data_IF_989966917547
#
_entry.id   IF_989966917547
#
_cell.length_a   1.000
_cell.length_b   1.000
_cell.length_c   1.000
_cell.angle_alpha   90.00
_cell.angle_beta   90.00
_cell.angle_gamma   90.00
#
_symmetry.space_group_name_H-M   'P 1'
#
loop_
_entity.id
_entity.type
_entity.pdbx_description
1 polymer ?
#
# COMPACT_ATOMS: atom_id res chain seq x y z
N UNK A 1 11.32 65.99 -28.68
CA UNK A 1 12.32 65.28 -27.97
C UNK A 1 11.64 65.52 -25.92
N UNK A 2 10.52 66.44 -25.72
CA UNK A 2 9.95 66.41 -24.50
C UNK A 2 8.84 65.10 -24.57
N UNK A 3 8.25 64.84 -25.72
CA UNK A 3 7.37 63.53 -25.76
C UNK A 3 7.70 62.53 -25.73
N UNK A 4 9.19 62.01 -26.26
CA UNK A 4 10.06 60.81 -26.24
C UNK A 4 10.05 60.44 -24.82
N UNK A 5 10.63 61.56 -24.07
CA UNK A 5 11.17 61.55 -22.20
C UNK A 5 10.16 60.97 -22.01
N UNK A 6 8.88 61.51 -22.52
CA UNK A 6 7.65 60.77 -21.38
C UNK A 6 7.12 59.58 -21.40
N UNK A 7 7.04 58.90 -22.78
CA UNK A 7 7.02 57.94 -23.30
C UNK A 7 7.99 56.89 -22.50
N UNK A 8 9.04 56.62 -22.84
CA UNK A 8 10.08 56.37 -22.34
C UNK A 8 10.26 56.06 -20.47
N UNK A 9 10.00 57.19 -19.72
CA UNK A 9 9.65 57.15 -18.25
C UNK A 9 8.17 56.26 -18.15
N UNK A 10 6.73 55.99 -18.93
CA UNK A 10 5.77 55.55 -18.98
C UNK A 10 5.96 54.10 -18.91
N UNK A 11 7.16 53.72 -19.94
CA UNK A 11 7.36 52.05 -20.29
C UNK A 11 8.08 51.77 -19.47
N UNK A 12 9.35 52.25 -18.66
CA UNK A 12 10.21 51.90 -17.81
C UNK A 12 9.00 51.63 -16.53
N UNK A 13 7.80 52.73 -15.94
CA UNK A 13 7.51 52.50 -15.22
C UNK A 13 6.22 50.82 -14.84
N UNK A 14 5.96 50.89 -16.13
CA UNK A 14 5.51 49.56 -16.59
C UNK A 14 5.66 48.46 -16.60
N UNK A 15 7.23 48.22 -16.89
CA UNK A 15 8.13 47.25 -16.95
C UNK A 15 8.59 46.83 -15.29
N UNK A 16 8.58 48.06 -14.75
CA UNK A 16 9.06 47.73 -13.34
C UNK A 16 7.79 47.25 -11.99
N UNK A 17 6.51 47.67 -12.77
CA UNK A 17 5.39 47.25 -12.12
C UNK A 17 4.81 45.79 -12.50
N UNK A 18 5.26 45.30 -13.61
CA UNK A 18 4.94 43.92 -14.20
C UNK A 18 6.15 43.17 -13.56
N UNK A 19 7.70 43.38 -13.48
CA UNK A 19 8.79 42.73 -13.21
C UNK A 19 7.71 42.69 -10.99
N UNK A 20 7.37 43.30 -10.58
CA UNK A 20 7.43 43.48 -8.95
C UNK A 20 5.90 42.57 -8.80
N UNK A 21 5.16 42.88 -9.63
CA UNK A 21 4.04 41.56 -9.86
C UNK A 21 4.39 40.41 -10.23
N UNK A 22 5.32 39.73 -11.24
CA UNK A 22 5.62 38.65 -11.35
C UNK A 22 6.74 38.19 -10.18
N UNK A 23 7.41 39.24 -9.74
CA UNK A 23 8.33 38.65 -8.27
C UNK A 23 7.50 38.28 -7.39
N UNK A 24 6.52 39.35 -7.30
CA UNK A 24 5.04 38.91 -6.03
C UNK A 24 4.64 37.66 -6.17
N UNK A 25 3.86 37.04 -7.50
CA UNK A 25 3.69 35.83 -7.59
C UNK A 25 4.48 34.81 -7.66
N UNK A 26 5.72 34.74 -8.14
CA UNK A 26 6.87 33.60 -8.14
C UNK A 26 7.04 33.24 -6.64
N UNK A 27 7.42 34.81 -6.03
CA UNK A 27 7.47 34.38 -4.30
C UNK A 27 6.40 33.71 -3.39
N UNK A 28 4.96 33.86 -3.97
CA UNK A 28 4.38 33.41 -3.39
C UNK A 28 3.90 31.71 -4.01
N UNK A 29 4.27 31.59 -5.33
CA UNK A 29 4.49 30.23 -5.76
C UNK A 29 5.11 29.21 -4.92
N UNK A 30 6.19 29.75 -4.82
CA UNK A 30 7.56 29.01 -4.58
C UNK A 30 7.04 28.79 -2.29
N UNK A 31 6.70 30.30 -2.02
CA UNK A 31 6.43 30.10 -0.31
C UNK A 31 5.27 28.88 -0.79
N UNK A 32 4.13 28.89 -1.31
CA UNK A 32 3.37 27.53 -1.13
C UNK A 32 4.09 26.32 -1.24
N UNK A 33 4.62 26.47 -2.05
CA UNK A 33 5.37 25.02 -2.39
C UNK A 33 6.57 24.44 -1.59
N UNK A 34 7.40 25.43 -0.77
CA UNK A 34 8.09 25.25 0.44
C UNK A 34 7.16 25.13 1.68
N UNK A 35 5.87 25.68 2.10
CA UNK A 35 4.90 25.62 2.82
C UNK A 35 4.46 23.57 2.76
N UNK A 36 3.73 23.68 1.27
CA UNK A 36 3.21 22.33 1.46
C UNK A 36 4.26 21.24 1.50
N UNK A 37 5.33 21.47 1.26
CA UNK A 37 6.50 20.08 1.28
C UNK A 37 7.16 20.46 3.00
N UNK A 38 7.09 21.17 3.27
CA UNK A 38 6.98 21.41 4.82
C UNK A 38 6.08 20.66 5.56
N UNK A 39 4.93 20.87 5.41
CA UNK A 39 3.44 20.25 5.66
C UNK A 39 3.47 18.46 5.66
N UNK A 40 3.84 18.38 4.48
CA UNK A 40 3.99 17.14 3.71
C UNK A 40 5.15 16.15 4.70
N UNK A 41 6.23 16.77 5.17
CA UNK A 41 7.22 16.13 6.29
C UNK A 41 6.93 16.26 7.72
N UNK A 42 6.25 17.55 8.34
CA UNK A 42 5.71 17.62 9.55
C UNK A 42 4.75 16.35 10.01
N UNK A 43 3.61 16.26 9.17
CA UNK A 43 3.07 15.16 8.92
C UNK A 43 3.29 13.59 9.05
N UNK A 44 4.61 13.08 8.00
CA UNK A 44 5.00 11.92 8.42
C UNK A 44 6.31 12.16 9.83
N UNK A 45 6.65 12.72 10.02
CA UNK A 45 7.17 12.95 11.71
C UNK A 45 6.44 12.93 12.45
N UNK A 46 5.22 13.25 12.75
CA UNK A 46 3.85 13.20 13.43
C UNK A 46 3.65 11.72 13.41
N UNK A 47 3.18 11.26 12.54
CA UNK A 47 2.76 9.65 12.26
C UNK A 47 4.07 8.87 12.98
N UNK A 48 5.30 8.99 12.69
CA UNK A 48 6.22 8.29 13.01
C UNK A 48 6.04 8.31 14.32
N UNK A 49 6.20 10.12 15.18
CA UNK A 49 6.16 9.94 16.51
C UNK A 49 4.32 8.91 17.30
N UNK A 50 3.46 8.74 16.70
CA UNK A 50 2.57 8.16 17.50
C UNK A 50 2.81 6.85 17.20
N UNK A 51 3.12 6.37 16.32
CA UNK A 51 3.71 4.81 15.72
C UNK A 51 5.01 4.25 16.53
N UNK A 52 5.81 5.40 17.18
CA UNK A 52 6.91 5.03 18.26
C UNK A 52 6.12 5.08 19.65
N UNK A 53 5.44 5.79 19.75
CA UNK A 53 4.41 6.21 21.31
C UNK A 53 3.45 4.86 20.94
N UNK A 54 2.62 4.34 20.35
CA UNK A 54 1.71 3.33 20.78
C UNK A 54 3.01 1.81 20.86
N UNK A 55 3.67 1.92 19.73
CA UNK A 55 4.68 0.66 20.14
C UNK A 55 5.38 0.36 21.57
N UNK A 56 5.70 1.63 21.81
CA UNK A 56 6.49 1.77 23.11
C UNK A 56 5.51 1.28 24.62
N UNK A 57 4.83 1.51 24.27
CA UNK A 57 3.35 1.62 25.11
C UNK A 57 3.13 0.21 25.10
N UNK A 58 2.91 -0.84 24.22
CA UNK A 58 2.23 -1.95 24.12
C UNK A 58 3.56 -2.87 24.58
N UNK A 59 5.42 -2.42 24.33
CA UNK A 59 6.10 -3.12 24.64
C UNK A 59 6.45 -3.13 25.88
N UNK A 60 6.01 -1.91 26.99
CA UNK A 60 6.02 -1.41 28.23
C UNK A 60 7.82 -0.91 28.68
N UNK A 61 8.28 -0.43 26.97
CA UNK A 61 9.67 0.66 26.92
C UNK A 61 9.24 1.94 27.31
N UNK A 62 9.80 2.11 28.61
CA UNK A 62 9.22 3.24 30.05
C UNK A 62 9.88 4.54 28.77
N UNK A 63 11.34 4.16 29.22
CA UNK A 63 12.29 4.85 28.48
C UNK A 63 12.07 5.74 27.44
N UNK A 64 11.84 4.48 26.43
CA UNK A 64 11.39 4.77 24.70
C UNK A 64 10.38 5.78 24.29
N UNK A 65 9.20 5.48 25.68
CA UNK A 65 8.15 5.67 25.40
C UNK A 65 8.14 7.36 25.85
N UNK A 66 8.53 7.77 27.50
CA UNK A 66 8.52 8.48 27.65
C UNK A 66 9.33 9.85 26.47
N UNK A 67 10.38 9.41 25.79
CA UNK A 67 10.83 10.70 25.07
C UNK A 67 9.81 10.94 24.05
N UNK A 68 8.98 9.91 23.91
CA UNK A 68 7.30 10.80 22.81
C UNK A 68 6.56 11.78 23.28
N UNK A 69 7.24 11.93 24.64
CA UNK A 69 6.10 13.23 25.44
C UNK A 69 6.79 14.38 26.03
N UNK A 70 6.25 15.31 26.00
CA UNK A 70 6.69 16.69 26.68
C UNK A 70 5.70 17.02 27.87
N UNK A 71 6.79 17.09 28.78
CA UNK A 71 5.87 17.63 30.25
C UNK A 71 5.29 19.09 29.83
N UNK A 72 4.21 19.29 29.99
CA UNK A 72 3.54 20.73 30.18
C UNK A 72 2.61 20.83 31.30
N UNK A 73 2.67 21.98 31.85
CA UNK A 73 1.91 22.12 33.10
C UNK A 73 -0.03 22.32 33.06
N UNK A 74 -0.23 22.49 31.50
CA UNK A 74 -1.40 22.37 30.87
C UNK A 74 -1.71 21.17 30.22
N UNK A 75 -0.51 20.22 29.88
CA UNK A 75 -0.86 18.78 29.53
C UNK A 75 -1.45 17.81 30.05
N UNK A 76 -2.93 17.39 29.91
CA UNK A 76 -4.05 16.56 29.93
C UNK A 76 -3.84 15.57 29.30
N UNK A 77 -4.58 14.12 29.88
CA UNK A 77 -4.40 13.13 29.25
C UNK A 77 -6.22 12.56 29.14
N UNK A 78 -7.36 13.23 28.95
CA UNK A 78 -8.55 12.77 28.54
C UNK A 78 -8.81 11.64 28.01
N UNK A 79 -9.42 10.13 29.10
CA UNK A 79 -10.14 8.79 28.75
C UNK A 79 -11.17 8.76 28.99
N UNK A 80 -12.25 8.68 27.99
CA UNK A 80 -13.64 7.73 28.32
C UNK A 80 -13.43 6.71 27.75
N UNK A 81 -14.30 5.53 28.47
CA UNK A 81 -14.04 4.39 28.40
C UNK A 81 -15.67 3.77 27.86
N UNK A 82 -15.64 2.68 27.44
CA UNK A 82 -16.51 1.94 26.47
C UNK A 82 -17.71 1.89 27.30
N UNK A 83 -17.53 1.65 28.93
CA UNK A 83 -18.56 1.68 29.87
C UNK A 83 -19.20 2.87 30.20
N UNK A 84 -18.68 4.14 29.84
CA UNK A 84 -19.16 5.45 30.28
C UNK A 84 -18.54 6.03 31.63
N UNK A 85 -17.24 5.33 31.40
CA UNK A 85 -16.58 6.09 32.31
C UNK A 85 -15.71 6.94 32.15
N UNK A 86 -15.01 8.01 32.95
CA UNK A 86 -14.21 9.07 32.36
C UNK A 86 -13.01 9.81 33.37
N UNK A 87 -11.49 9.57 32.63
CA UNK A 87 -10.78 10.04 33.70
C UNK A 87 -9.83 11.20 33.04
N UNK A 88 -9.60 12.05 34.28
CA UNK A 88 -8.84 12.99 33.18
C UNK A 88 -7.36 13.01 34.02
N UNK A 89 -6.23 12.62 33.71
CA UNK A 89 -4.79 12.89 34.71
C UNK A 89 -3.96 13.94 33.73
N UNK A 90 -3.05 14.38 34.61
CA UNK A 90 -1.66 14.90 34.36
C UNK A 90 -1.24 14.04 33.21
N UNK A 91 -0.55 14.63 31.90
CA UNK A 91 0.17 14.33 31.11
C UNK A 91 1.52 13.49 31.16
N UNK A 92 1.90 14.34 32.77
CA UNK A 92 2.82 13.26 33.33
C UNK A 92 2.94 12.11 33.41
N UNK A 93 1.73 11.38 33.56
CA UNK A 93 1.28 10.34 33.74
C UNK A 93 1.70 9.29 32.77
N UNK A 94 1.72 9.60 31.50
CA UNK A 94 2.48 9.02 30.15
C UNK A 94 3.70 9.17 30.61
N UNK A 95 4.82 10.04 30.99
CA UNK A 95 6.11 10.08 30.91
C UNK A 95 6.12 9.08 31.84
N UNK A 96 6.18 9.09 32.94
CA UNK A 96 5.83 8.18 34.35
C UNK A 96 4.95 6.99 34.55
N UNK A 97 4.55 6.71 33.79
CA UNK A 97 3.90 5.96 34.51
C UNK A 97 3.48 4.72 35.41
N UNK A 98 2.36 4.16 36.17
CA UNK A 98 2.36 3.68 37.39
C UNK A 98 2.70 2.44 37.07
N UNK A 99 3.34 1.40 37.90
CA UNK A 99 3.52 -0.02 37.70
C UNK A 99 1.99 -0.67 36.88
N UNK A 100 2.17 -1.14 35.87
CA UNK A 100 0.86 -2.17 35.38
C UNK A 100 0.30 -1.22 34.79
N UNK A 101 0.30 0.17 34.09
CA UNK A 101 -0.07 0.82 33.33
C UNK A 101 -0.10 0.74 31.75
N UNK A 102 1.20 0.13 31.74
CA UNK A 102 1.69 -0.17 30.24
C UNK A 102 1.51 -1.57 29.71
N UNK A 103 1.72 -1.85 28.79
CA UNK A 103 1.59 -3.48 28.31
C UNK A 103 2.35 -4.03 27.96
N UNK A 104 2.04 -5.38 28.29
CA UNK A 104 3.09 -6.52 28.36
C UNK A 104 3.54 -7.25 27.00
N UNK A 105 3.66 -6.53 25.62
CA UNK A 105 3.36 -6.71 24.41
C UNK A 105 1.91 -6.74 23.63
N UNK A 106 2.01 -6.65 22.56
CA UNK A 106 1.22 -7.02 21.53
C UNK A 106 1.12 -5.58 20.42
N UNK A 107 0.42 -5.41 19.94
CA UNK A 107 0.55 -4.11 18.55
C UNK A 107 -0.76 -3.12 18.93
N UNK A 108 0.11 -1.94 18.39
CA UNK A 108 -0.81 -0.98 18.18
C UNK A 108 -1.33 -0.44 16.45
N UNK A 109 -2.37 -0.09 15.67
CA UNK A 109 -2.25 0.56 14.73
C UNK A 109 -3.18 1.96 14.54
N UNK A 110 -2.61 2.70 13.95
CA UNK A 110 -3.17 4.04 13.51
C UNK A 110 -3.62 4.13 12.37
N UNK A 111 -4.87 4.46 12.06
CA UNK A 111 -5.59 4.62 10.73
C UNK A 111 -6.44 6.41 10.64
N UNK A 112 -6.99 6.33 9.95
CA UNK A 112 -7.71 7.60 9.48
C UNK A 112 -7.32 9.06 10.07
N UNK A 113 -6.16 9.18 10.37
CA UNK A 113 -5.47 10.51 10.85
C UNK A 113 -5.82 11.52 9.91
N UNK A 114 -6.90 12.65 10.80
CA UNK A 114 -7.03 13.92 10.18
C UNK A 114 -6.01 15.11 11.21
N UNK A 115 -5.43 16.39 10.15
CA UNK A 115 -4.42 16.89 11.44
C UNK A 115 -4.53 18.03 11.03
N UNK A 116 -4.08 19.06 12.12
CA UNK A 116 -3.65 20.48 11.73
C UNK A 116 -2.71 20.99 12.09
N UNK A 117 -1.60 21.23 11.41
CA UNK A 117 0.00 21.28 11.62
C UNK A 117 0.08 23.16 11.38
N UNK A 118 0.69 24.05 12.84
CA UNK A 118 1.15 24.86 12.81
C UNK A 118 2.66 25.24 12.61
N UNK A 119 3.44 26.25 13.18
CA UNK A 119 4.36 26.16 13.24
C UNK A 119 5.03 25.24 13.67
N UNK A 120 4.78 25.65 15.40
CA UNK A 120 4.94 24.77 16.15
C UNK A 120 4.22 23.84 17.22
N UNK A 121 2.84 23.71 16.62
CA UNK A 121 1.84 23.29 17.62
C UNK A 121 0.86 22.36 16.39
N UNK A 122 0.85 21.39 16.64
CA UNK A 122 -0.61 20.25 15.66
C UNK A 122 -1.62 19.59 16.65
N UNK A 123 -2.52 19.63 16.08
CA UNK A 123 -3.50 18.40 16.41
C UNK A 123 -3.35 17.53 15.28
N UNK A 124 -3.95 16.17 15.90
CA UNK A 124 -3.95 15.02 14.90
C UNK A 124 -5.38 14.34 15.52
N UNK A 125 -5.84 13.79 14.74
CA UNK A 125 -7.58 12.98 15.72
C UNK A 125 -6.41 11.07 14.47
N UNK A 126 -7.37 10.44 14.83
CA UNK A 126 -6.94 9.24 14.57
C UNK A 126 -7.87 8.24 15.11
N UNK A 127 -7.81 7.19 14.59
CA UNK A 127 -8.69 6.06 15.51
C UNK A 127 -6.98 5.08 15.62
N UNK A 128 -7.70 4.36 16.47
CA UNK A 128 -6.55 3.36 17.39
C UNK A 128 -7.25 2.18 17.34
N UNK A 129 -6.49 0.68 16.68
CA UNK A 129 -6.81 -0.53 17.42
C UNK A 129 -5.47 -1.16 18.22
N UNK A 130 -5.57 -1.48 19.26
CA UNK A 130 -4.72 -1.86 20.33
C UNK A 130 -4.94 -3.85 20.38
N UNK A 131 -4.55 -4.42 19.93
CA UNK A 131 -4.41 -6.15 20.21
C UNK A 131 -3.14 -6.46 21.37
N UNK A 132 -3.71 -7.39 21.80
CA UNK A 132 -2.93 -7.67 23.06
C UNK A 132 -2.28 -9.37 23.00
N UNK A 133 -1.77 -9.56 23.83
CA UNK A 133 -0.56 -10.70 23.58
C UNK A 133 -1.54 -12.13 23.27
N UNK A 134 -3.06 -12.07 24.31
CA UNK A 134 -3.85 -12.94 23.99
C UNK A 134 -5.12 -12.90 22.96
N UNK A 135 -4.64 -11.92 21.84
CA UNK A 135 -5.15 -11.49 20.54
C UNK A 135 -6.42 -10.22 20.99
N UNK A 136 -6.52 -9.89 22.36
CA UNK A 136 -8.18 -8.80 22.75
C UNK A 136 -7.84 -7.87 22.09
N UNK A 137 -8.61 -7.59 21.34
CA UNK A 137 -8.94 -6.21 20.77
C UNK A 137 -9.54 -5.18 21.72
N UNK A 138 -9.10 -3.67 21.57
CA UNK A 138 -9.71 -2.83 22.10
C UNK A 138 -9.08 -1.69 20.91
N UNK A 139 -10.68 -0.64 20.96
CA UNK A 139 -10.61 0.14 19.60
C UNK A 139 -10.82 1.24 20.44
N UNK A 140 -10.02 2.54 19.73
CA UNK A 140 -10.54 3.65 20.24
C UNK A 140 -10.10 4.97 19.00
N UNK A 141 -11.24 5.98 19.47
CA UNK A 141 -10.86 7.30 18.62
C UNK A 141 -10.15 8.23 19.79
N UNK A 142 -8.97 8.84 19.17
CA UNK A 142 -8.19 9.80 19.57
C UNK A 142 -7.97 10.73 19.13
N UNK A 143 -7.56 11.67 19.90
CA UNK A 143 -6.88 12.94 19.03
C UNK A 143 -5.68 13.33 20.41
N UNK A 144 -4.51 13.77 19.52
CA UNK A 144 -2.74 14.17 19.97
C UNK A 144 -2.96 15.45 19.75
N UNK A 145 -2.09 16.23 21.00
CA UNK A 145 -2.27 17.60 20.62
C UNK A 145 -0.58 17.68 20.95
N UNK A 146 0.35 17.78 20.19
CA UNK A 146 1.62 18.27 19.72
C UNK A 146 2.22 19.64 19.72
N UNK A 147 3.58 19.96 20.81
CA UNK A 147 4.20 20.77 20.11
C UNK A 147 5.63 20.31 19.57
N UNK A 148 6.39 21.31 18.85
CA UNK A 148 7.69 21.12 18.47
C UNK A 148 8.90 21.75 19.52
N UNK A 149 9.93 20.83 19.61
CA UNK A 149 10.60 20.73 20.75
C UNK A 149 11.63 20.73 20.27
N UNK A 150 12.60 21.71 20.50
CA UNK A 150 13.92 20.93 19.85
C UNK A 150 13.95 20.28 18.32
N UNK A 151 13.38 21.02 17.51
CA UNK A 151 13.06 20.59 16.37
C UNK A 151 12.55 19.42 16.13
N UNK A 152 12.05 18.83 16.82
CA UNK A 152 11.07 17.52 16.74
C UNK A 152 9.72 17.59 17.47
N UNK A 153 8.79 16.98 16.76
CA UNK A 153 7.52 16.34 17.42
C UNK A 153 7.57 16.10 19.12
N UNK A 154 6.44 16.57 19.78
CA UNK A 154 6.27 15.81 21.32
C UNK A 154 4.98 15.97 21.47
N UNK A 155 4.47 14.95 22.32
CA UNK A 155 3.27 14.52 22.95
C UNK A 155 3.14 15.46 23.89
N UNK A 156 2.11 16.54 23.83
CA UNK A 156 1.76 17.45 25.24
C UNK A 156 0.42 16.97 25.55
N UNK A 157 -0.25 16.29 24.89
CA UNK A 157 -1.63 15.69 25.56
C UNK A 157 -2.36 14.87 24.40
N UNK A 158 -3.49 14.40 25.28
CA UNK A 158 -4.18 13.49 24.20
C UNK A 158 -6.14 13.49 24.82
N UNK A 159 -6.83 12.91 24.08
CA UNK A 159 -7.89 12.47 24.54
C UNK A 159 -8.24 11.23 23.84
N UNK A 160 -8.88 10.18 24.80
CA UNK A 160 -8.83 8.86 24.31
C UNK A 160 -10.66 8.27 24.54
N UNK A 161 -10.96 7.87 23.51
CA UNK A 161 -12.27 7.82 23.10
C UNK A 161 -12.46 6.16 22.92
N UNK A 162 -12.38 5.47 24.22
CA UNK A 162 -12.45 4.03 23.43
C UNK A 162 -13.73 3.10 23.58
N UNK A 163 -14.09 2.46 22.55
CA UNK A 163 -15.56 1.90 22.43
C UNK A 163 -15.84 0.34 22.13
N UNK A 164 -16.57 -0.41 23.02
CA UNK A 164 -17.07 -1.44 22.45
C UNK A 164 -17.44 -1.95 21.16
N UNK A 165 -16.82 -2.69 20.55
CA UNK A 165 -17.30 -2.80 19.13
C UNK A 165 -18.49 -3.40 19.00
N UNK A 166 -19.62 -3.49 18.68
CA UNK A 166 -20.94 -3.23 18.68
C UNK A 166 -20.43 -4.55 17.64
N UNK A 167 -21.56 -5.62 17.98
CA UNK A 167 -21.51 -7.00 17.63
C UNK A 167 -22.09 -7.02 16.25
N UNK A 168 -21.64 -6.05 15.13
CA UNK A 168 -22.11 -6.17 13.79
C UNK A 168 -20.83 -6.77 12.96
N UNK A 169 -20.84 -7.99 12.22
CA UNK A 169 -20.02 -8.41 11.49
C UNK A 169 -19.26 -6.81 10.38
N UNK A 170 -17.95 -6.86 10.50
CA UNK A 170 -17.48 -5.80 10.09
C UNK A 170 -17.18 -5.74 9.10
N UNK A 171 -18.32 -4.95 7.76
CA UNK A 171 -18.50 -4.89 6.69
C UNK A 171 -17.90 -3.46 6.13
N UNK A 172 -17.42 -2.94 7.01
CA UNK A 172 -17.04 -1.35 6.43
C UNK A 172 -15.69 -1.26 6.10
N UNK A 173 -15.01 -1.69 5.01
CA UNK A 173 -13.79 -1.14 4.30
C UNK A 173 -14.06 -0.73 3.20
N UNK A 174 -14.05 0.71 3.36
CA UNK A 174 -13.70 1.59 1.84
C UNK A 174 -12.62 1.40 1.11
N UNK A 175 -12.87 0.97 0.59
CA UNK A 175 -11.95 0.91 -1.18
C UNK A 175 -11.64 2.10 -1.68
N UNK A 176 -10.54 2.98 -1.95
CA UNK A 176 -10.09 3.66 -2.97
C UNK A 176 -9.55 3.28 -4.29
N UNK A 177 -9.93 2.95 -5.11
CA UNK A 177 -9.55 2.78 -6.69
C UNK A 177 -8.83 3.69 -6.94
N UNK A 178 -7.50 4.08 -7.15
CA UNK A 178 -6.14 4.93 -7.58
C UNK A 178 -5.24 4.58 -8.79
N UNK A 179 -5.23 5.53 -9.35
CA UNK A 179 -3.77 5.97 -10.39
C UNK A 179 -3.09 6.68 -9.47
N UNK A 180 -1.61 6.41 -9.82
CA UNK A 180 -0.57 7.34 -9.58
C UNK A 180 -0.01 7.28 -10.72
N UNK A 181 0.27 8.83 -11.39
CA UNK A 181 1.54 9.15 -12.27
C UNK A 181 3.10 9.13 -11.71
N UNK A 182 3.65 8.61 -12.82
CA UNK A 182 5.03 8.11 -12.06
C UNK A 182 6.12 8.97 -12.34
N UNK A 183 6.03 9.58 -13.26
CA UNK A 183 6.93 11.16 -13.10
C UNK A 183 6.19 12.44 -12.42
N UNK A 184 4.88 12.79 -11.72
CA UNK A 184 4.48 13.72 -11.33
C UNK A 184 4.17 12.68 -9.56
N UNK A 185 3.87 11.79 -9.60
CA UNK A 185 3.68 11.33 -8.18
C UNK A 185 2.33 11.93 -8.06
N UNK A 186 1.60 12.55 -9.13
CA UNK A 186 0.30 12.97 -9.23
C UNK A 186 -1.07 11.54 -8.75
N UNK A 187 -1.60 11.59 -7.47
CA UNK A 187 -2.68 10.52 -7.66
C UNK A 187 -3.82 11.35 -7.72
N UNK A 188 -4.75 10.06 -8.45
CA UNK A 188 -6.21 10.66 -9.01
C UNK A 188 -7.05 8.89 -8.10
N UNK A 189 -8.16 9.40 -7.45
CA UNK A 189 -9.29 8.82 -7.13
C UNK A 189 -10.61 8.26 -8.02
N UNK A 190 -10.11 7.31 -8.74
CA UNK A 190 -10.90 6.82 -10.00
C UNK A 190 -12.49 6.44 -9.23
N UNK A 191 -12.60 5.70 -8.42
CA UNK A 191 -13.83 5.21 -7.71
C UNK A 191 -13.62 5.09 -6.20
N UNK A 192 -14.65 5.78 -5.45
CA UNK A 192 -14.46 5.32 -3.90
C UNK A 192 -16.20 4.62 -3.64
N UNK A 193 -15.47 3.44 -2.88
CA UNK A 193 -16.50 2.46 -2.67
C UNK A 193 -16.57 1.95 -1.54
N UNK A 194 -17.67 1.83 -0.27
CA UNK A 194 -17.52 1.11 1.25
C UNK A 194 -18.09 -0.30 0.81
N UNK A 195 -17.24 -0.74 0.30
CA UNK A 195 -17.04 -2.34 0.03
C UNK A 195 -15.60 -2.65 0.07
N UNK A 196 -14.93 -4.10 -0.05
CA UNK A 196 -13.44 -4.27 -0.12
C UNK A 196 -13.32 -4.89 -1.41
N UNK A 197 -11.98 -4.11 -2.41
CA UNK A 197 -11.87 -4.05 -3.91
C UNK A 197 -10.60 -4.20 -3.75
N UNK A 198 -9.78 -5.31 -4.85
CA UNK A 198 -8.50 -5.18 -4.63
C UNK A 198 -8.36 -5.61 -6.08
N UNK A 199 -6.49 -5.59 -6.00
CA UNK A 199 -5.85 -5.60 -7.27
C UNK A 199 -6.09 -5.65 -8.27
N UNK A 200 -6.04 -4.68 -8.96
CA UNK A 200 -6.52 -4.07 -10.61
C UNK A 200 -5.32 -4.21 -11.34
N UNK A 201 -5.96 -4.86 -12.08
CA UNK A 201 -5.39 -4.89 -13.59
C UNK A 201 -5.66 -3.95 -14.83
N UNK A 202 -4.65 -3.84 -15.43
CA UNK A 202 -4.90 -2.47 -16.38
C UNK A 202 -5.12 -3.21 -17.94
N UNK A 203 -6.33 -3.63 -18.65
CA UNK A 203 -6.50 -3.79 -20.06
C UNK A 203 -6.47 -2.01 -21.09
N UNK A 204 -5.75 -2.31 -21.91
CA UNK A 204 -5.12 -1.34 -22.95
C UNK A 204 -6.76 -0.71 -23.02
N UNK A 205 -7.68 -1.25 -23.20
CA UNK A 205 -8.90 -0.36 -23.79
C UNK A 205 -9.69 0.44 -22.38
N UNK A 206 -8.67 0.90 -21.90
CA UNK A 206 -8.72 1.57 -20.61
C UNK A 206 -9.70 1.21 -19.78
N UNK A 207 -9.96 0.39 -19.52
CA UNK A 207 -10.71 -0.31 -17.98
C UNK A 207 -9.81 -1.11 -17.04
N UNK A 208 -10.07 -1.45 -16.05
CA UNK A 208 -9.37 -2.01 -15.16
C UNK A 208 -10.40 -3.41 -14.58
N UNK A 209 -9.87 -4.51 -14.50
CA UNK A 209 -9.97 -5.88 -13.81
C UNK A 209 -10.26 -5.61 -12.39
N UNK A 210 -11.03 -5.67 -11.41
CA UNK A 210 -10.53 -6.21 -10.17
C UNK A 210 -11.35 -7.13 -9.15
N UNK A 211 -11.22 -7.51 -8.37
CA UNK A 211 -11.56 -8.23 -7.62
C UNK A 211 -12.15 -7.87 -6.63
N UNK A 212 -13.11 -8.24 -5.76
CA UNK A 212 -14.19 -8.39 -4.38
C UNK A 212 -15.00 -9.53 -4.03
N UNK A 213 -15.07 -10.15 -2.80
CA UNK A 213 -15.53 -11.31 -2.51
C UNK A 213 -15.69 -12.61 -3.03
N UNK A 214 -14.74 -12.50 -3.87
CA UNK A 214 -14.57 -13.87 -4.60
C UNK A 214 -15.18 -13.74 -6.27
N UNK A 215 -15.40 -12.60 -6.66
CA UNK A 215 -15.87 -12.30 -7.91
C UNK A 215 -14.77 -11.37 -8.36
N UNK A 216 -14.77 -10.68 -10.06
CA UNK A 216 -14.26 -10.00 -10.40
C UNK A 216 -15.19 -9.34 -11.08
N UNK A 217 -14.65 -7.77 -11.35
CA UNK A 217 -15.37 -6.52 -12.11
C UNK A 217 -14.32 -5.93 -12.77
N UNK A 218 -15.31 -5.69 -14.35
CA UNK A 218 -14.26 -4.31 -15.01
C UNK A 218 -14.84 -2.68 -14.51
N UNK A 219 -13.92 -2.06 -14.62
CA UNK A 219 -13.86 -0.59 -13.87
C UNK A 219 -13.56 -0.01 -15.31
N UNK A 220 -14.81 0.55 -15.68
CA UNK A 220 -14.45 1.80 -16.84
C UNK A 220 -13.61 2.84 -16.47
N UNK A 221 -12.68 3.23 -16.96
CA UNK A 221 -11.73 4.45 -16.63
C UNK A 221 -12.53 6.15 -16.61
N UNK A 222 -13.40 5.87 -17.67
CA UNK A 222 -13.82 6.99 -17.93
C UNK A 222 -15.55 7.20 -17.56
N UNK A 223 -16.51 6.50 -17.08
CA UNK A 223 -17.65 6.44 -17.19
C UNK A 223 -17.52 6.02 -15.63
N UNK A 224 -16.75 5.81 -15.23
CA UNK A 224 -16.37 5.00 -13.44
C UNK A 224 -17.38 4.20 -13.06
N UNK A 225 -17.56 3.29 -13.18
CA UNK A 225 -18.72 2.67 -13.50
C UNK A 225 -18.44 0.97 -13.13
N UNK A 226 -18.55 0.20 -12.54
CA UNK A 226 -18.39 -1.45 -11.87
C UNK A 226 -19.16 -2.02 -12.72
N UNK A 227 -18.64 -3.08 -13.55
CA UNK A 227 -19.33 -3.90 -13.96
C UNK A 227 -19.10 -5.07 -13.74
N UNK A 228 -19.89 -5.96 -12.99
CA UNK A 228 -19.63 -7.88 -12.52
C UNK A 228 -19.10 -8.55 -13.82
N UNK A 229 -18.23 -9.44 -14.04
CA UNK A 229 -17.38 -9.83 -15.29
C UNK A 229 -17.78 -11.47 -14.62
N UNK A 230 -18.31 -12.10 -15.61
CA UNK A 230 -19.28 -13.34 -15.34
C UNK A 230 -17.93 -14.33 -16.25
N UNK A 231 -17.81 -15.10 -14.85
CA UNK A 231 -16.41 -15.89 -14.31
C UNK A 231 -17.55 -17.36 -14.56
N UNK A 232 -18.29 -17.50 -14.85
CA UNK A 232 -18.87 -18.92 -14.68
C UNK A 232 -19.36 -19.70 -13.01
N UNK A 233 -18.82 -20.71 -12.93
CA UNK A 233 -18.47 -21.76 -11.90
C UNK A 233 -17.84 -20.72 -10.93
N UNK A 234 -16.84 -19.73 -10.94
CA UNK A 234 -15.80 -19.23 -10.76
C UNK A 234 -16.17 -18.35 -9.54
N UNK A 235 -16.82 -18.17 -8.84
CA UNK A 235 -17.13 -17.02 -7.62
C UNK A 235 -16.31 -17.00 -6.24
N UNK A 236 -15.55 -17.71 -5.83
CA UNK A 236 -14.39 -17.89 -4.91
C UNK A 236 -13.20 -17.26 -5.42
N UNK A 237 -12.75 -16.82 -6.60
CA UNK A 237 -11.65 -15.96 -7.05
C UNK A 237 -10.93 -14.93 -5.40
N UNK A 238 -9.41 -15.42 -5.74
CA UNK A 238 -8.60 -14.25 -4.76
C UNK A 238 -8.19 -13.32 -5.82
N UNK A 239 -6.95 -12.36 -5.05
CA UNK A 239 -6.66 -11.58 -5.54
C UNK A 239 -5.59 -12.00 -6.99
N UNK A 240 -5.39 -12.86 -6.80
CA UNK A 240 -3.66 -13.23 -8.05
C UNK A 240 -5.32 -13.73 -9.33
N UNK A 241 -4.91 -12.68 -10.42
CA UNK A 241 -5.41 -12.61 -11.43
C UNK A 241 -5.11 -12.06 -12.88
N UNK A 242 -4.95 -11.77 -13.67
CA UNK A 242 -4.52 -10.92 -14.92
C UNK A 242 -4.48 -11.64 -16.37
N UNK A 243 -4.27 -10.29 -17.26
CA UNK A 243 -4.54 -10.42 -18.58
C UNK A 243 -3.51 -11.15 -19.43
N UNK A 244 -3.89 -11.70 -20.49
CA UNK A 244 -2.79 -12.50 -21.48
C UNK A 244 -2.11 -11.35 -22.20
N UNK A 245 -1.36 -11.21 -23.12
CA UNK A 245 -0.41 -10.34 -23.64
C UNK A 245 -1.31 -10.36 -24.73
N UNK A 246 -1.52 -11.00 -25.39
CA UNK A 246 -2.68 -10.33 -26.89
C UNK A 246 -4.26 -10.13 -26.17
N UNK A 247 -4.31 -10.08 -25.09
CA UNK A 247 -5.64 -9.21 -24.30
C UNK A 247 -6.90 -10.12 -24.52
N UNK A 248 -6.50 -11.59 -24.98
CA UNK A 248 -7.81 -12.05 -25.24
C UNK A 248 -8.55 -12.60 -24.28
N UNK A 249 -8.08 -13.69 -23.24
CA UNK A 249 -7.73 -14.60 -22.09
C UNK A 249 -7.69 -13.24 -20.77
N UNK A 250 -8.61 -14.17 -19.80
CA UNK A 250 -7.92 -14.07 -18.12
C UNK A 250 -7.30 -15.04 -17.68
N UNK A 251 -6.53 -14.84 -16.99
CA UNK A 251 -6.20 -15.85 -15.91
C UNK A 251 -6.67 -15.47 -14.03
N UNK A 252 -7.12 -16.61 -13.56
CA UNK A 252 -7.37 -16.10 -12.02
C UNK A 252 -7.41 -17.53 -11.62
N UNK A 253 -7.27 -17.13 -10.25
CA UNK A 253 -6.45 -18.17 -8.85
C UNK A 253 -7.95 -18.35 -8.41
N UNK A 254 -8.27 -19.17 -8.14
CA UNK A 254 -10.35 -20.05 -7.34
C UNK A 254 -9.72 -20.83 -6.78
N UNK A 255 -11.09 -20.72 -5.73
CA UNK A 255 -10.56 -21.97 -4.48
C UNK A 255 -11.19 -23.09 -5.39
N UNK A 256 -10.76 -24.20 -5.64
CA UNK A 256 -11.64 -25.41 -6.00
C UNK A 256 -11.88 -26.21 -5.47
N UNK A 257 -13.23 -26.17 -4.48
CA UNK A 257 -13.61 -26.79 -3.70
C UNK A 257 -13.56 -28.53 -4.16
N UNK A 258 -14.09 -28.93 -5.47
CA UNK A 258 -14.10 -30.36 -5.84
C UNK A 258 -12.91 -30.64 -5.83
N UNK A 259 -12.03 -30.12 -5.26
CA UNK A 259 -10.33 -30.87 -5.95
C UNK A 259 -10.05 -31.52 -4.52
N UNK A 260 -9.54 -32.76 -4.50
CA UNK A 260 -9.48 -34.00 -3.54
C UNK A 260 -8.14 -33.45 -2.41
N UNK A 261 -8.11 -32.54 -2.17
CA UNK A 261 -6.63 -32.27 -1.53
C UNK A 261 -7.41 -32.08 -0.02
N UNK A 262 -6.80 -32.74 1.05
CA UNK A 262 -7.44 -32.43 2.26
C UNK A 262 -6.90 -30.71 3.02
N UNK A 263 -6.40 -30.27 1.98
CA UNK A 263 -5.95 -28.50 2.74
C UNK A 263 -7.26 -27.70 2.51
N UNK A 264 -7.20 -27.11 3.39
CA UNK A 264 -8.65 -26.23 3.92
C UNK A 264 -8.71 -25.25 2.52
N UNK A 265 -7.90 -24.55 1.82
CA UNK A 265 -7.71 -23.83 0.81
C UNK A 265 -6.98 -24.38 -0.56
N UNK A 266 -7.84 -24.32 -1.95
CA UNK A 266 -7.01 -25.27 -2.83
C UNK A 266 -7.36 -24.24 -3.90
N UNK A 267 -6.23 -23.26 -3.64
CA UNK A 267 -6.51 -22.24 -4.80
C UNK A 267 -5.69 -23.04 -6.07
N UNK A 268 -6.68 -23.51 -7.42
CA UNK A 268 -6.19 -23.71 -8.59
C UNK A 268 -6.42 -22.29 -9.89
N UNK A 269 -5.40 -22.33 -10.88
CA UNK A 269 -5.48 -21.43 -11.82
C UNK A 269 -6.45 -22.06 -12.75
N UNK A 270 -7.02 -21.03 -13.42
CA UNK A 270 -8.06 -21.25 -14.60
C UNK A 270 -7.98 -20.07 -15.92
N UNK A 271 -7.78 -20.31 -17.03
CA UNK A 271 -8.07 -19.41 -17.96
C UNK A 271 -9.57 -19.21 -18.54
N UNK A 272 -10.08 -18.34 -18.68
CA UNK A 272 -11.55 -17.69 -19.29
C UNK A 272 -11.07 -16.42 -20.36
N UNK A 273 -11.93 -16.34 -21.36
CA UNK A 273 -12.49 -15.13 -22.98
C UNK A 273 -11.98 -13.79 -21.57
N UNK A 274 -11.55 -12.97 -21.74
CA UNK A 274 -11.28 -11.83 -21.43
C UNK A 274 -12.85 -10.74 -20.81
N UNK A 275 -13.74 -11.19 -22.14
CA UNK A 275 -15.32 -10.78 -21.67
C UNK A 275 -15.94 -11.65 -20.69
N UNK A 276 -15.34 -12.31 -20.02
CA UNK A 276 -16.60 -13.55 -19.52
C UNK A 276 -16.50 -14.88 -19.85
N UNK A 277 -17.12 -16.11 -19.67
CA UNK A 277 -17.39 -16.92 -20.18
C UNK A 277 -16.89 -18.21 -19.10
N UNK A 278 -16.45 -19.48 -19.41
CA UNK A 278 -16.63 -20.80 -18.22
C UNK A 278 -14.73 -20.96 -18.11
N UNK A 279 -14.51 -20.43 -16.99
CA UNK A 279 -12.84 -20.92 -16.77
C UNK A 279 -12.90 -22.48 -17.19
N UNK A 280 -11.34 -22.84 -17.90
CA UNK A 280 -10.81 -24.15 -17.91
C UNK A 280 -9.70 -23.87 -17.25
N UNK A 281 -9.62 -25.18 -16.41
CA UNK A 281 -8.52 -25.44 -15.38
C UNK A 281 -7.19 -25.22 -15.86
N UNK A 282 -6.61 -25.10 -15.39
CA UNK A 282 -4.71 -24.97 -15.94
C UNK A 282 -3.67 -26.05 -14.90
N UNK A 283 -4.46 -25.61 -13.84
CA UNK A 283 -2.99 -26.13 -12.54
C UNK A 283 -3.84 -27.55 -12.01
N UNK A 284 -3.21 -28.67 -11.94
CA UNK A 284 -3.47 -29.86 -11.13
C UNK A 284 -3.45 -30.04 -10.26
N UNK A 285 -2.54 -29.28 -9.60
CA UNK A 285 -2.25 -29.10 -8.08
C UNK A 285 -2.57 -28.01 -7.43
N UNK A 286 -2.44 -28.22 -6.33
CA UNK A 286 -2.79 -26.76 -5.31
C UNK A 286 -2.20 -27.09 -3.62
N UNK A 287 -2.02 -25.44 -3.24
CA UNK A 287 -2.39 -24.38 -3.90
C UNK A 287 -1.27 -23.55 -4.70
N UNK A 288 -2.38 -23.07 -5.72
CA UNK A 288 -1.27 -22.39 -6.78
C UNK A 288 -1.89 -21.09 -6.94
N UNK A 289 -1.11 -19.86 -7.02
CA UNK A 289 -1.49 -18.66 -7.10
C UNK A 289 -1.32 -17.90 -8.52
N UNK A 290 -1.23 -17.75 -9.59
CA UNK A 290 -1.48 -17.43 -10.79
C UNK A 290 -0.70 -15.49 -10.40
N UNK A 291 0.42 -15.31 -11.16
CA UNK A 291 0.98 -13.77 -11.17
C UNK A 291 1.31 -13.11 -12.33
N UNK A 292 1.55 -13.93 -13.60
CA UNK A 292 2.63 -13.59 -14.46
C UNK A 292 2.17 -14.30 -15.81
N UNK A 293 2.15 -13.93 -16.98
CA UNK A 293 2.24 -14.66 -17.86
C UNK A 293 3.15 -14.52 -19.05
N UNK A 294 3.59 -15.43 -19.08
CA UNK A 294 4.82 -15.31 -20.37
C UNK A 294 4.78 -14.38 -21.63
N UNK A 295 5.28 -13.24 -22.26
CA UNK A 295 5.47 -12.45 -22.94
C UNK A 295 4.99 -12.89 -24.39
N UNK A 296 5.46 -14.44 -24.53
CA UNK A 296 4.93 -15.28 -26.13
C UNK A 296 3.67 -15.95 -25.81
N UNK A 297 2.92 -15.82 -24.38
CA UNK A 297 1.81 -16.33 -24.33
C UNK A 297 1.45 -17.80 -23.82
N UNK A 298 2.99 -18.60 -23.73
CA UNK A 298 3.16 -19.88 -24.00
C UNK A 298 3.05 -20.65 -22.88
N UNK A 299 3.07 -19.67 -21.57
CA UNK A 299 3.35 -20.09 -19.80
C UNK A 299 2.85 -19.17 -18.86
N UNK A 300 2.53 -19.72 -18.03
CA UNK A 300 1.84 -18.76 -16.68
C UNK A 300 2.83 -19.03 -15.94
N UNK A 301 3.23 -18.14 -14.59
CA UNK A 301 4.43 -17.96 -13.68
C UNK A 301 3.49 -17.70 -12.73
N UNK A 302 3.40 -18.58 -11.34
CA UNK A 302 2.58 -18.58 -10.40
C UNK A 302 3.52 -19.41 -8.93
N UNK A 303 3.38 -18.38 -7.74
CA UNK A 303 3.74 -19.09 -6.75
C UNK A 303 2.74 -20.51 -6.26
N UNK A 304 3.61 -21.18 -5.74
CA UNK A 304 2.69 -22.82 -5.45
C UNK A 304 3.50 -23.58 -4.07
N UNK A 305 2.22 -23.66 -2.99
CA UNK A 305 3.04 -24.74 -2.22
C UNK A 305 2.79 -26.34 -2.57
N UNK A 306 4.50 -26.81 -2.43
CA UNK A 306 4.56 -28.24 -2.51
C UNK A 306 5.45 -28.86 -1.69
N UNK A 307 4.75 -29.62 -0.69
CA UNK A 307 5.38 -30.31 0.51
C UNK A 307 6.26 -29.43 1.56
N UNK A 308 4.95 -28.14 1.90
CA UNK A 308 5.60 -27.49 2.97
C UNK A 308 6.14 -26.17 2.56
N UNK A 309 6.45 -26.22 1.60
CA UNK A 309 6.96 -24.53 1.14
C UNK A 309 6.88 -24.36 -0.10
N UNK A 310 6.58 -22.62 -0.47
CA UNK A 310 6.13 -21.77 -1.09
C UNK A 310 7.23 -21.34 -2.07
N UNK A 311 7.14 -22.06 -3.84
CA UNK A 311 8.29 -21.35 -4.99
C UNK A 311 7.59 -21.21 -5.73
N UNK A 312 8.84 -20.98 -6.71
CA UNK A 312 7.89 -19.83 -8.09
C UNK A 312 7.98 -21.21 -9.08
N UNK A 313 6.68 -21.29 -9.97
CA UNK A 313 6.76 -22.60 -11.04
C UNK A 313 6.24 -21.85 -12.03
N UNK A 314 6.50 -22.76 -13.38
CA UNK A 314 5.82 -22.55 -14.38
C UNK A 314 4.96 -23.45 -14.93
N UNK A 315 3.80 -23.43 -15.99
CA UNK A 315 3.21 -24.21 -16.19
C UNK A 315 3.21 -23.63 -17.77
N UNK A 316 2.57 -24.41 -18.97
CA UNK A 316 2.11 -24.43 -20.05
C UNK A 316 0.22 -23.85 -20.02
N UNK A 317 0.57 -22.94 -20.65
CA UNK A 317 -1.00 -22.04 -20.43
C UNK A 317 -2.28 -23.47 -20.87
N UNK A 318 -2.20 -24.45 -21.33
CA UNK A 318 -3.00 -25.73 -21.84
C UNK A 318 -2.92 -26.59 -21.03
N UNK A 319 -2.11 -26.36 -19.52
CA UNK A 319 -1.79 -27.60 -18.61
C UNK A 319 -0.86 -27.83 -18.89
N UNK A 320 -0.66 -29.25 -18.04
CA UNK A 320 0.28 -30.53 -18.10
C UNK A 320 1.41 -30.19 -16.83
N UNK A 321 2.68 -30.66 -16.96
CA UNK A 321 3.75 -30.61 -16.13
C UNK A 321 4.12 -29.50 -15.55
N UNK A 322 4.26 -28.84 -14.64
CA UNK A 322 4.58 -28.14 -13.94
C UNK A 322 6.32 -28.15 -13.46
N UNK A 323 6.80 -26.76 -13.59
CA UNK A 323 8.37 -26.40 -13.62
C UNK A 323 8.41 -25.59 -12.36
N UNK A 324 9.40 -26.30 -11.80
CA UNK A 324 9.92 -25.93 -9.83
C UNK A 324 11.39 -24.68 -10.70
N UNK A 325 11.13 -23.50 -10.56
CA UNK A 325 11.81 -23.11 -10.45
C UNK A 325 13.12 -22.29 -9.71
N UNK A 326 12.55 -22.64 -8.16
CA UNK A 326 12.86 -21.86 -6.62
C UNK A 326 13.26 -22.87 -5.71
N UNK A 327 14.38 -23.18 -5.46
CA UNK A 327 13.79 -24.67 -4.37
C UNK A 327 14.58 -24.03 -2.59
N UNK A 328 14.85 -22.90 -2.16
CA UNK A 328 15.60 -22.60 -1.22
C UNK A 328 14.52 -22.74 -0.14
N UNK A 329 15.22 -22.61 0.99
CA UNK A 329 14.26 -21.68 2.44
C UNK A 329 13.78 -20.81 2.38
N UNK A 330 12.28 -20.65 2.70
CA UNK A 330 11.79 -19.80 2.87
C UNK A 330 10.83 -19.31 1.57
N UNK A 331 9.81 -18.09 1.90
CA UNK A 331 8.93 -18.40 0.47
C UNK A 331 9.41 -17.42 -0.31
N UNK A 332 8.81 -18.07 -1.69
CA UNK A 332 9.02 -17.21 -2.83
C UNK A 332 7.99 -16.64 -3.36
N UNK A 333 7.25 -15.22 -3.46
CA UNK A 333 5.96 -15.32 -4.40
C UNK A 333 6.22 -14.17 -5.13
N UNK A 334 4.66 -13.89 -5.51
CA UNK A 334 4.70 -13.21 -6.90
C UNK A 334 5.64 -12.57 -8.14
N UNK A 335 5.70 -13.62 -8.92
CA UNK A 335 6.59 -13.96 -9.34
C UNK A 335 5.99 -13.32 -11.14
N UNK A 336 6.62 -12.52 -11.64
CA UNK A 336 6.25 -11.69 -12.70
C UNK A 336 7.22 -11.47 -14.00
N UNK A 337 6.82 -11.74 -15.26
CA UNK A 337 7.92 -11.84 -16.23
C UNK A 337 8.63 -10.87 -17.04
N UNK A 338 9.48 -9.90 -17.04
CA UNK A 338 9.96 -9.09 -17.95
C UNK A 338 8.65 -9.58 -19.45
N UNK A 339 8.93 -7.81 -20.04
CA UNK A 339 8.08 -7.63 -21.44
C UNK A 339 9.32 -8.19 -22.53
N UNK A 340 10.31 -8.16 -22.29
CA UNK A 340 11.10 -8.78 -22.99
C UNK A 340 11.54 -10.62 -23.30
N UNK A 341 11.06 -10.84 -21.99
CA UNK A 341 11.02 -11.66 -21.70
C UNK A 341 12.51 -12.75 -21.15
N UNK A 342 12.99 -11.91 -20.94
CA UNK A 342 14.65 -12.39 -20.01
C UNK A 342 14.61 -12.84 -18.32
N UNK A 343 13.69 -12.27 -18.02
CA UNK A 343 13.73 -12.10 -16.82
C UNK A 343 12.13 -12.67 -16.00
N UNK A 344 12.66 -13.32 -14.69
CA UNK A 344 11.10 -13.54 -14.14
C UNK A 344 11.82 -12.68 -12.91
N UNK A 345 11.18 -11.37 -12.24
CA UNK A 345 10.88 -10.90 -10.77
C UNK A 345 10.01 -11.78 -10.22
N UNK A 346 10.35 -11.64 -8.90
CA UNK A 346 10.10 -12.21 -7.92
C UNK A 346 10.51 -11.13 -6.28
N UNK A 347 9.10 -11.61 -5.37
CA UNK A 347 10.03 -11.38 -4.17
C UNK A 347 9.82 -12.65 -3.27
N UNK A 348 11.38 -12.80 -2.95
CA UNK A 348 11.79 -13.69 -1.65
C UNK A 348 12.46 -13.75 -0.26
N UNK A 349 11.88 -14.67 1.20
CA UNK A 349 12.06 -14.25 2.20
C UNK A 349 14.23 -15.27 2.18
N UNK A 350 14.62 -15.44 1.52
CA UNK A 350 16.00 -16.04 1.70
C UNK A 350 16.98 -15.59 1.85
N UNK A 351 16.80 -14.26 2.43
CA UNK A 351 17.95 -13.77 2.57
C UNK A 351 17.56 -13.21 4.07
N UNK A 352 16.47 -13.73 4.66
CA UNK A 352 16.01 -13.78 5.97
C UNK A 352 15.21 -12.65 6.12
N UNK A 353 14.87 -11.28 5.13
CA UNK A 353 13.80 -10.61 4.78
C UNK A 353 13.44 -10.38 4.14
N UNK A 354 11.77 -10.13 3.47
CA UNK A 354 11.33 -10.42 2.48
C UNK A 354 11.99 -8.95 1.18
N UNK A 355 12.98 -9.37 0.22
CA UNK A 355 13.02 -8.50 -0.66
C UNK A 355 12.91 -8.79 -2.22
N UNK A 356 13.26 -7.50 -3.00
CA UNK A 356 12.79 -8.52 -4.51
C UNK A 356 13.95 -8.93 -5.61
N UNK A 357 14.05 -9.78 -6.20
CA UNK A 357 14.66 -10.71 -6.85
C UNK A 357 14.00 -10.45 -8.48
N UNK A 358 15.25 -11.28 -8.72
CA UNK A 358 15.05 -11.47 -10.37
C UNK A 358 15.92 -13.13 -11.04
N UNK A 359 15.06 -13.53 -11.49
CA UNK A 359 16.23 -14.68 -12.39
C UNK A 359 15.58 -15.05 -14.09
N UNK A 360 16.86 -15.74 -14.75
CA UNK A 360 16.37 -16.38 -15.84
C UNK A 360 14.80 -16.88 -16.07
N UNK A 361 14.35 -17.20 -16.92
CA UNK A 361 13.15 -18.10 -16.50
C UNK A 361 13.24 -19.53 -16.69
N UNK A 362 14.77 -19.76 -17.01
CA UNK A 362 14.64 -21.14 -16.47
C UNK A 362 15.21 -21.57 -15.24
N UNK A 363 15.04 -20.72 -13.92
CA UNK A 363 15.19 -20.83 -12.92
C UNK A 363 16.93 -20.51 -12.58
N UNK A 364 17.97 -20.17 -13.46
CA UNK A 364 19.34 -19.38 -12.58
C UNK A 364 19.28 -18.11 -12.20
N UNK A 365 20.49 -17.97 -12.12
CA UNK A 365 20.81 -16.27 -11.81
C UNK A 365 20.14 -15.43 -11.33
N UNK A 366 19.84 -16.24 -10.32
CA UNK A 366 19.34 -15.05 -9.54
C UNK A 366 19.75 -14.45 -8.52
N UNK A 367 19.44 -13.01 -8.58
CA UNK A 367 19.83 -11.90 -8.05
C UNK A 367 18.90 -11.06 -7.50
N UNK A 368 19.36 -10.29 -6.09
CA UNK A 368 18.35 -9.85 -5.19
C UNK A 368 18.98 -8.50 -6.03
N UNK A 369 17.48 -7.10 -5.94
CA UNK A 369 17.18 -6.19 -5.98
C UNK A 369 17.09 -5.26 -5.24
N UNK A 370 16.65 -5.56 -3.90
CA UNK A 370 16.41 -4.98 -2.84
C UNK A 370 17.06 -4.81 -1.97
N UNK A 371 18.11 -4.02 -0.70
CA UNK A 371 18.56 -4.43 0.26
C UNK A 371 18.36 -3.22 1.10
N UNK A 372 17.14 -3.13 1.40
CA UNK A 372 16.32 -1.99 2.57
C UNK A 372 15.82 -2.85 3.68
N UNK A 373 15.46 -2.02 4.52
CA UNK A 373 14.50 -2.44 6.11
C UNK A 373 12.88 -2.29 5.69
N UNK A 374 12.58 -1.91 4.40
CA UNK A 374 10.92 -2.25 4.18
C UNK A 374 11.04 -3.94 3.80
N UNK A 375 9.75 -4.46 3.84
CA UNK A 375 9.19 -5.76 3.56
C UNK A 375 8.62 -5.08 2.21
N UNK A 376 8.89 -5.90 0.73
CA UNK A 376 9.15 -5.63 -0.19
C UNK A 376 8.50 -6.86 -1.03
N UNK A 377 7.48 -5.84 -1.77
CA UNK A 377 6.50 -7.42 -2.15
C UNK A 377 5.86 -6.97 -3.76
N UNK A 378 5.48 -7.73 -4.41
CA UNK A 378 4.91 -7.78 -5.89
C UNK A 378 5.47 -6.77 -7.10
N UNK A 379 6.75 -7.24 -7.49
CA UNK A 379 7.68 -6.02 -8.53
C UNK A 379 6.66 -6.57 -9.80
N UNK A 380 6.07 -5.53 -10.18
CA UNK A 380 5.48 -5.80 -11.47
C UNK A 380 6.46 -4.23 -12.56
N UNK A 381 7.19 -5.25 -13.51
CA UNK A 381 7.93 -4.55 -14.51
C UNK A 381 6.77 -3.96 -15.80
N UNK A 382 7.19 -2.51 -16.00
CA UNK A 382 6.48 -1.70 -16.52
C UNK A 382 6.48 -2.00 -17.93
N UNK A 383 5.48 -2.38 -18.80
CA UNK A 383 4.95 -2.74 -20.27
C UNK A 383 6.63 -2.09 -21.14
N UNK A 384 7.18 -0.90 -21.35
CA UNK A 384 7.82 -0.45 -21.60
C UNK A 384 9.80 -1.01 -20.74
N UNK A 385 9.68 -2.03 -19.99
CA UNK A 385 10.88 -2.24 -19.75
C UNK A 385 12.07 -1.69 -18.66
N UNK A 386 11.57 -0.55 -18.66
CA UNK A 386 12.47 0.50 -17.81
C UNK A 386 12.58 0.46 -16.30
N UNK A 387 11.49 -0.20 -15.78
CA UNK A 387 10.87 0.62 -14.56
C UNK A 387 10.35 -0.89 -13.93
N UNK A 388 10.33 -1.30 -12.31
CA UNK A 388 9.45 -1.91 -11.66
C UNK A 388 8.60 -0.77 -10.62
N UNK A 389 7.69 -1.44 -10.65
CA UNK A 389 6.68 -1.06 -9.75
C UNK A 389 6.34 -1.90 -8.07
N UNK A 390 6.64 -1.85 -7.45
CA UNK A 390 6.53 -2.98 -5.87
C UNK A 390 6.12 -2.18 -4.75
N UNK A 391 5.05 -2.48 -3.64
CA UNK A 391 4.54 -2.24 -2.16
C UNK A 391 5.83 -2.28 -1.75
N UNK A 392 6.30 -2.00 -0.60
CA UNK A 392 6.88 -1.31 0.48
C UNK A 392 5.73 -1.64 2.02
N UNK A 393 6.14 -2.65 2.57
CA UNK A 393 5.54 -2.20 3.70
C UNK A 393 6.89 -1.86 5.09
N UNK A 394 6.06 -0.46 5.69
CA UNK A 394 7.15 -0.19 6.31
C UNK A 394 7.53 -0.46 7.91
N UNK A 395 6.90 -1.62 8.22
CA UNK A 395 7.55 -2.48 9.31
C UNK A 395 7.25 -3.71 8.46
N UNK A 396 8.51 -5.06 9.28
CA UNK A 396 9.09 -6.49 8.89
C UNK A 396 7.60 -7.74 8.76
N UNK A 397 7.33 -7.91 7.94
CA UNK A 397 6.09 -8.80 7.80
C UNK A 397 6.39 -9.91 7.86
N UNK A 398 7.79 -10.27 7.91
CA UNK A 398 8.30 -11.36 7.48
C UNK A 398 7.83 -11.93 6.57
N UNK A 399 7.47 -13.22 6.17
CA UNK A 399 7.04 -14.35 5.22
C UNK A 399 5.78 -13.49 4.88
N UNK A 400 4.52 -13.36 5.08
CA UNK A 400 3.63 -12.49 5.26
C UNK A 400 3.15 -11.04 4.33
N UNK A 401 1.70 -10.83 3.91
CA UNK A 401 1.43 -9.55 3.28
C UNK A 401 0.45 -9.35 3.69
N UNK A 402 0.15 -9.13 5.08
CA UNK A 402 -0.73 -8.66 5.57
C UNK A 402 -1.62 -7.72 4.88
N UNK A 403 -3.21 -7.97 4.62
CA UNK A 403 -3.69 -6.11 4.69
C UNK A 403 -3.75 -5.05 5.71
N UNK A 404 -4.41 -4.14 5.84
CA UNK A 404 -4.49 -3.17 7.03
C UNK A 404 -3.02 -2.97 7.11
N UNK A 405 -2.52 -2.63 6.29
CA UNK A 405 -0.67 -1.96 6.73
C UNK A 405 -0.68 -0.81 6.50
N UNK A 406 0.70 -0.09 6.66
CA UNK A 406 1.22 0.88 6.29
C UNK A 406 2.33 0.29 5.31
N UNK A 407 2.15 0.99 3.94
CA UNK A 407 2.67 0.86 2.74
C UNK A 407 2.93 2.10 2.05
N UNK A 408 3.96 1.93 1.59
CA UNK A 408 4.04 2.95 0.04
C UNK A 408 4.33 2.14 -1.38
N UNK A 409 3.60 3.04 -2.43
CA UNK A 409 4.49 2.08 -3.82
C UNK A 409 5.67 3.24 -3.58
N UNK A 410 6.98 1.97 -4.45
CA UNK A 410 8.19 2.30 -4.89
C UNK A 410 8.55 1.94 -5.85
N UNK A 411 10.01 3.00 -7.05
CA UNK A 411 9.66 2.46 -7.98
C UNK A 411 11.25 2.88 -8.77
N UNK A 412 11.66 1.88 -9.14
CA UNK A 412 13.21 1.39 -9.22
C UNK A 412 13.40 1.08 -10.47
N UNK A 413 14.43 2.20 -11.10
CA UNK A 413 14.97 2.36 -12.66
C UNK A 413 15.59 1.01 -12.80
N UNK A 414 15.32 0.30 -14.04
CA UNK A 414 16.18 -1.18 -14.14
C UNK A 414 17.10 -0.91 -14.84
N UNK A 415 17.59 0.08 -15.55
CA UNK A 415 18.83 0.59 -15.93
C UNK A 415 19.88 1.45 -14.44
N UNK A 416 19.55 2.09 -13.90
CA UNK A 416 20.15 2.96 -12.73
C UNK A 416 20.45 1.68 -11.61
N UNK A 417 19.20 1.26 -11.05
CA UNK A 417 18.87 0.83 -9.89
C UNK A 417 18.57 2.04 -9.03
N UNK A 418 18.08 3.10 -9.36
CA UNK A 418 18.07 4.40 -8.53
C UNK A 418 15.90 3.76 -8.03
N UNK A 419 15.76 4.33 -6.73
CA UNK A 419 14.55 3.67 -6.25
C UNK A 419 13.68 5.03 -5.76
N UNK A 420 12.63 5.19 -6.27
CA UNK A 420 12.03 6.46 -5.22
C UNK A 420 10.58 6.36 -4.94
N UNK A 421 10.23 6.38 -3.96
CA UNK A 421 8.75 6.44 -3.42
C UNK A 421 8.02 7.29 -4.13
N UNK A 422 6.99 6.85 -4.88
CA UNK A 422 5.69 7.09 -6.42
C UNK A 422 4.24 7.51 -5.23
N UNK A 423 4.31 7.44 -3.87
CA UNK A 423 3.10 7.35 -2.98
C UNK A 423 3.56 8.12 -2.23
N UNK A 424 2.88 8.57 -1.05
CA UNK A 424 2.90 8.64 0.38
C UNK A 424 3.00 7.29 1.51
N UNK A 425 3.42 7.37 2.20
CA UNK A 425 2.68 6.09 3.38
C UNK A 425 1.26 6.26 3.21
N UNK A 426 0.36 5.14 3.12
CA UNK A 426 -1.09 4.87 2.94
C UNK A 426 -1.94 3.50 3.36
N UNK A 427 -2.96 3.86 4.10
CA UNK A 427 -3.31 2.58 4.58
C UNK A 427 -3.78 1.17 3.60
N UNK A 428 -3.13 -0.09 3.35
CA UNK A 428 -2.82 -1.68 2.32
C UNK A 428 -2.07 -2.43 2.84
N UNK A 429 -1.79 -2.72 1.68
CA UNK A 429 -1.11 -4.41 1.94
C UNK A 429 -1.94 -5.39 1.11
N UNK A 430 -2.09 -6.10 1.59
CA UNK A 430 -3.08 -7.34 0.45
C UNK A 430 -4.02 -6.32 0.12
N UNK A 431 -4.20 -6.69 -0.79
CA UNK A 431 -5.04 -6.27 -2.01
C UNK A 431 -4.94 -5.35 -2.74
N UNK A 432 -3.92 -4.25 -2.55
CA UNK A 432 -3.25 -2.83 -3.07
C UNK A 432 -2.45 -3.14 -4.41
N UNK A 433 -1.71 -3.88 -4.82
CA UNK A 433 -1.22 -4.38 -5.97
C UNK A 433 -0.70 -5.71 -6.01
N UNK A 434 -1.52 -6.46 -5.98
CA UNK A 434 -0.92 -8.37 -5.80
C UNK A 434 -0.62 -8.83 -7.92
N UNK A 435 -1.41 -7.69 -8.68
CA UNK A 435 -1.41 -8.34 -10.12
C UNK A 435 -0.67 -7.01 -10.48
N UNK A 436 -0.50 -7.35 -11.86
CA UNK A 436 0.22 -6.38 -12.63
C UNK A 436 -0.83 -5.08 -12.86
N UNK A 437 -0.38 -3.70 -12.46
CA UNK A 437 -1.60 -2.86 -12.26
C UNK A 437 -1.00 -1.83 -13.47
N UNK A 438 0.13 -1.62 -13.96
CA UNK A 438 0.46 -0.57 -15.42
C UNK A 438 -0.12 -0.51 -16.07
N UNK A 439 -0.57 0.99 -16.43
CA UNK A 439 -1.40 1.58 -17.70
C UNK A 439 0.08 1.05 -19.18
N UNK A 440 -0.88 0.97 -19.91
CA UNK A 440 -0.13 0.23 -21.47
C UNK A 440 0.87 1.29 -21.77
N UNK A 441 1.16 2.58 -21.99
CA UNK A 441 2.04 3.62 -21.70
C UNK A 441 2.96 3.70 -21.44
N UNK A 442 3.07 2.51 -19.73
CA UNK A 442 3.64 2.79 -18.44
C UNK A 442 4.69 3.83 -18.02
N UNK A 443 2.81 4.63 -17.94
CA UNK A 443 2.96 6.29 -17.00
C UNK A 443 2.21 5.92 -15.76
N UNK A 444 1.43 5.42 -16.11
CA UNK A 444 0.64 5.17 -14.10
C UNK A 444 0.84 3.82 -13.93
N UNK A 445 -0.02 3.78 -12.65
CA UNK A 445 -0.06 2.47 -11.84
C UNK A 445 -1.03 2.51 -11.20
N UNK A 446 -2.43 1.66 -11.51
CA UNK A 446 -3.07 1.38 -10.48
C UNK A 446 -3.13 0.76 -9.73
N UNK A 447 -4.15 1.11 -8.42
CA UNK A 447 -3.75 0.73 -6.73
C UNK A 447 -5.19 0.94 -6.02
N UNK A 448 -4.67 0.26 -5.07
CA UNK A 448 -6.11 0.38 -4.03
C UNK A 448 -5.66 0.37 -2.66
N UNK A 449 -5.64 1.75 -2.11
CA UNK A 449 -5.87 2.23 -0.77
C UNK A 449 -6.93 2.26 -0.16
N UNK A 450 -7.06 1.84 1.37
CA UNK A 450 -8.25 2.01 2.06
C UNK A 450 -8.35 2.48 3.69
N UNK A 451 -9.57 2.86 3.73
CA UNK A 451 -10.13 3.01 5.47
C UNK A 451 -10.76 1.91 5.88
N UNK A 452 -10.42 1.46 7.39
CA UNK A 452 -11.78 1.09 8.18
C UNK A 452 -12.06 1.98 8.92
N UNK A 453 -13.70 1.88 8.84
CA UNK A 453 -14.58 2.78 9.39
C UNK A 453 -14.67 2.19 10.47
#
# INVERSE_FOLDING_TARGET
MKVFLHLQQLLVRQFQLSLSKSCLLLFSILSSISLSAQQSKDSLEIITLLEKEGRTWRMGDKEEHAECWLERPYGRIMVSTADGNTFNLPSKTMIDPQPGMMGNGGFAFHSNHSMKIGRDMAWVNHDEVSVDTNGKVSLSHEIRLLEKWNNQWKLVGQSIHSYNNPTKQKMDTTSYIQTVDIETGSIETVLTINEHFEAPNWHPDNYLIVNSKGKLYTLDLERKELELLETGFADECNNDHGISPDHKWLAISHNDREHPSTKPYKSAIYVLPIGGGTPRKVTSKVPSYWHGWSPDGKRLAYCAERNGNYDIYTIPVEGGEEKRLTNGEGLDDGPEYSPDGKYIYYNSYKSGHMQLWRMEPNGKNQEQLTFDQNSNWFPHPSPDGKWIVYIAYTSDQKQNHLFGKQVKLRLMNLKTRDIKDITPVFFGGQGTINVPSWSPDSKKVAFVSYSIN
#
